data_IF_919299445818
#
_entry.id   IF_919299445818
#
_cell.length_a   1.000
_cell.length_b   1.000
_cell.length_c   1.000
_cell.angle_alpha   90.00
_cell.angle_beta   90.00
_cell.angle_gamma   90.00
#
_symmetry.space_group_name_H-M   'P 1'
#
loop_
_entity.id
_entity.type
_entity.pdbx_description
1 polymer ?
#
# COMPACT_ATOMS: atom_id res chain seq x y z
N UNK A 1 -40.53 -24.31 -15.65
CA UNK A 1 -39.15 -25.02 -15.06
C UNK A 1 -37.91 -24.35 -15.98
N UNK A 2 -37.64 -24.56 -17.23
CA UNK A 2 -36.99 -24.09 -18.77
C UNK A 2 -36.83 -22.27 -18.58
N UNK A 3 -38.12 -21.84 -18.69
CA UNK A 3 -37.95 -20.41 -18.83
C UNK A 3 -37.43 -19.68 -17.63
N UNK A 4 -37.64 -20.10 -16.11
CA UNK A 4 -37.01 -19.86 -14.99
C UNK A 4 -35.45 -20.26 -14.83
N UNK A 5 -34.56 -21.17 -15.13
CA UNK A 5 -33.80 -21.12 -15.50
C UNK A 5 -32.89 -20.42 -16.66
N UNK A 6 -33.50 -20.02 -17.66
CA UNK A 6 -33.08 -19.49 -18.96
C UNK A 6 -32.87 -17.82 -18.38
N UNK A 7 -33.46 -17.28 -17.24
CA UNK A 7 -33.92 -16.04 -16.56
C UNK A 7 -32.82 -15.89 -15.75
N UNK A 8 -32.87 -16.64 -14.55
CA UNK A 8 -31.92 -16.58 -13.59
C UNK A 8 -30.54 -16.61 -14.46
N UNK A 9 -30.60 -17.71 -15.21
CA UNK A 9 -28.79 -17.63 -15.28
C UNK A 9 -28.28 -16.65 -16.39
N UNK A 10 -29.47 -15.10 -16.83
CA UNK A 10 -29.64 -14.33 -17.68
C UNK A 10 -29.22 -14.62 -18.94
N UNK A 11 -29.23 -15.64 -19.79
CA UNK A 11 -29.14 -16.34 -20.88
C UNK A 11 -30.45 -15.51 -21.84
N UNK A 12 -31.29 -16.08 -21.40
CA UNK A 12 -33.20 -15.26 -22.11
C UNK A 12 -32.82 -15.31 -23.16
N UNK A 13 -33.27 -16.48 -23.78
CA UNK A 13 -33.57 -17.34 -24.87
C UNK A 13 -34.80 -16.35 -25.43
N UNK A 14 -35.95 -15.53 -25.16
CA UNK A 14 -37.09 -14.79 -25.63
C UNK A 14 -37.89 -16.09 -26.18
N UNK A 15 -37.55 -17.24 -26.18
CA UNK A 15 -38.70 -18.92 -26.61
C UNK A 15 -39.99 -18.75 -25.72
N UNK A 16 -40.14 -18.27 -24.55
CA UNK A 16 -41.52 -17.89 -23.62
C UNK A 16 -41.13 -16.95 -22.67
N UNK A 17 -42.19 -16.18 -23.02
CA UNK A 17 -42.26 -14.59 -21.95
C UNK A 17 -43.55 -14.79 -21.57
N UNK A 18 -43.47 -14.19 -20.22
CA UNK A 18 -44.67 -13.54 -19.87
C UNK A 18 -45.74 -12.84 -20.43
N UNK A 19 -46.64 -12.63 -20.58
CA UNK A 19 -47.35 -11.83 -21.39
C UNK A 19 -48.03 -10.82 -20.77
N UNK A 20 -48.81 -11.32 -19.78
CA UNK A 20 -50.35 -10.85 -18.97
C UNK A 20 -49.15 -9.68 -17.91
N UNK A 21 -49.89 -8.57 -17.29
CA UNK A 21 -49.69 -7.79 -16.52
C UNK A 21 -48.90 -8.60 -15.29
N UNK A 22 -49.54 -8.93 -14.49
CA UNK A 22 -49.27 -10.01 -13.32
C UNK A 22 -48.05 -10.94 -13.54
N UNK A 23 -47.93 -11.78 -14.36
CA UNK A 23 -46.56 -12.84 -15.09
C UNK A 23 -45.27 -11.55 -15.52
N UNK A 24 -45.83 -10.11 -15.88
CA UNK A 24 -44.43 -9.47 -16.07
C UNK A 24 -43.82 -9.34 -14.87
N UNK A 25 -44.93 -8.74 -13.54
CA UNK A 25 -44.42 -8.16 -12.30
C UNK A 25 -43.57 -9.58 -11.81
N UNK A 26 -44.32 -10.66 -11.67
CA UNK A 26 -43.49 -11.73 -11.03
C UNK A 26 -42.08 -11.85 -11.88
N UNK A 27 -42.38 -12.37 -13.19
CA UNK A 27 -40.90 -12.23 -14.02
C UNK A 27 -39.83 -11.03 -13.75
N UNK A 28 -40.38 -10.28 -12.82
CA UNK A 28 -38.93 -9.28 -12.89
C UNK A 28 -38.69 -9.25 -11.40
N UNK A 29 -39.42 -10.13 -10.72
CA UNK A 29 -39.34 -10.64 -9.25
C UNK A 29 -37.57 -11.50 -9.61
N UNK A 30 -37.74 -12.38 -10.12
CA UNK A 30 -37.47 -13.78 -10.85
C UNK A 30 -36.11 -13.07 -10.83
N UNK A 31 -35.57 -12.74 -12.34
CA UNK A 31 -35.22 -11.59 -12.35
C UNK A 31 -34.12 -11.09 -11.44
N UNK A 32 -34.77 -10.08 -11.01
CA UNK A 32 -33.66 -9.24 -9.51
C UNK A 32 -33.21 -10.94 -8.65
N UNK A 33 -34.06 -11.55 -8.42
CA UNK A 33 -33.44 -12.58 -7.72
C UNK A 33 -32.15 -13.47 -8.04
N UNK A 34 -32.55 -14.07 -9.47
CA UNK A 34 -31.67 -14.35 -10.43
C UNK A 34 -30.37 -13.83 -9.86
N UNK A 35 -30.03 -12.16 -10.02
CA UNK A 35 -29.08 -11.65 -10.34
C UNK A 35 -28.27 -11.32 -8.98
N UNK A 36 -29.26 -11.43 -8.03
CA UNK A 36 -28.31 -11.26 -6.67
C UNK A 36 -27.71 -13.23 -5.95
N UNK A 37 -28.59 -13.87 -6.62
CA UNK A 37 -28.09 -15.20 -6.50
C UNK A 37 -26.70 -15.38 -7.07
N UNK A 38 -26.74 -15.09 -8.35
CA UNK A 38 -25.18 -14.71 -9.02
C UNK A 38 -24.37 -14.58 -8.93
N UNK A 39 -24.82 -12.89 -8.21
CA UNK A 39 -23.75 -11.83 -7.22
C UNK A 39 -22.99 -12.14 -6.06
N UNK A 40 -23.59 -13.23 -5.63
CA UNK A 40 -23.31 -13.69 -3.96
C UNK A 40 -21.74 -14.17 -3.95
N UNK A 41 -21.98 -15.32 -5.15
CA UNK A 41 -20.53 -16.08 -5.16
C UNK A 41 -18.83 -15.12 -5.37
N UNK A 42 -19.54 -14.36 -6.31
CA UNK A 42 -18.61 -13.20 -6.94
C UNK A 42 -17.89 -12.28 -5.82
N UNK A 43 -19.25 -11.69 -4.68
CA UNK A 43 -18.68 -11.28 -3.67
C UNK A 43 -18.22 -12.03 -2.22
N UNK A 44 -18.12 -13.38 -2.11
CA UNK A 44 -18.00 -14.07 -1.84
C UNK A 44 -16.02 -14.14 -2.00
N UNK A 45 -15.82 -15.08 -3.07
CA UNK A 45 -14.41 -14.84 -3.47
C UNK A 45 -13.77 -13.57 -3.82
N UNK A 46 -14.04 -12.64 -4.11
CA UNK A 46 -13.94 -11.10 -4.37
C UNK A 46 -13.23 -10.70 -2.54
N UNK A 47 -13.88 -11.23 -1.67
CA UNK A 47 -13.78 -10.62 -0.48
C UNK A 47 -13.11 -11.25 0.29
N UNK A 48 -12.55 -12.76 -0.46
CA UNK A 48 -11.77 -13.28 0.46
C UNK A 48 -10.20 -13.48 -0.21
N UNK A 49 -10.30 -12.79 -1.90
CA UNK A 49 -9.11 -12.36 -1.95
C UNK A 49 -8.46 -11.07 -1.42
N UNK A 50 -9.97 -10.00 -1.36
CA UNK A 50 -9.17 -8.64 -0.62
C UNK A 50 -8.40 -9.30 1.19
N UNK A 51 -9.15 -9.93 1.88
CA UNK A 51 -8.30 -10.47 3.18
C UNK A 51 -7.35 -10.81 3.20
N UNK A 52 -6.88 -12.13 2.13
CA UNK A 52 -5.75 -12.39 2.20
C UNK A 52 -4.47 -11.62 1.41
N UNK A 53 -5.22 -10.43 0.95
CA UNK A 53 -3.70 -9.73 0.14
C UNK A 53 -3.36 -8.77 1.70
N UNK A 54 -4.57 -8.43 2.42
CA UNK A 54 -4.08 -7.76 3.80
C UNK A 54 -3.27 -8.56 4.70
N UNK A 55 -3.85 -9.42 4.78
CA UNK A 55 -3.02 -10.83 5.64
C UNK A 55 -1.44 -10.83 5.23
N UNK A 56 -1.23 -10.84 3.75
CA UNK A 56 0.42 -10.91 3.19
C UNK A 56 0.81 -9.70 3.50
N UNK A 57 0.54 -8.48 3.64
CA UNK A 57 0.83 -7.29 3.78
C UNK A 57 1.40 -7.19 5.48
N UNK A 58 0.65 -7.65 6.18
CA UNK A 58 0.86 -7.43 7.73
C UNK A 58 1.84 -8.53 7.77
N UNK A 59 2.46 -9.71 7.52
CA UNK A 59 3.15 -10.66 7.38
C UNK A 59 4.31 -10.07 6.96
N UNK A 60 4.70 -9.79 6.02
CA UNK A 60 5.58 -9.37 4.98
C UNK A 60 5.99 -7.64 5.51
N UNK A 61 5.55 -7.03 6.25
CA UNK A 61 5.83 -5.74 6.92
C UNK A 61 6.79 -5.91 8.20
N UNK A 62 6.08 -7.16 9.12
CA UNK A 62 6.57 -7.54 10.08
C UNK A 62 7.85 -7.66 9.90
N UNK A 63 8.30 -8.79 8.89
CA UNK A 63 9.47 -9.01 8.58
C UNK A 63 10.70 -8.41 8.34
N UNK A 64 9.70 -7.17 7.22
CA UNK A 64 10.98 -5.98 6.89
C UNK A 64 11.14 -5.00 8.16
N UNK A 65 10.13 -4.93 9.16
CA UNK A 65 10.68 -4.00 10.36
C UNK A 65 11.65 -4.00 10.96
N UNK A 66 11.45 -5.70 11.42
CA UNK A 66 12.59 -6.24 12.23
C UNK A 66 14.46 -5.94 11.71
N UNK A 67 14.53 -5.95 10.40
CA UNK A 67 15.56 -5.11 9.97
C UNK A 67 16.08 -4.14 9.81
N UNK A 68 15.28 -3.04 10.29
CA UNK A 68 15.10 -1.63 10.42
C UNK A 68 15.96 -1.14 12.15
N UNK A 69 17.07 -0.78 12.69
CA UNK A 69 17.48 -1.42 13.54
C UNK A 69 16.52 -0.02 14.25
N UNK A 70 15.73 0.91 13.75
CA UNK A 70 15.29 2.04 14.19
C UNK A 70 13.61 1.79 14.67
N UNK A 71 13.22 0.68 13.93
CA UNK A 71 11.80 -0.03 13.87
C UNK A 71 11.73 -1.03 15.25
N UNK A 72 13.09 -1.72 15.29
CA UNK A 72 13.01 -2.89 16.08
C UNK A 72 13.76 -2.45 17.59
N UNK A 73 13.43 -0.99 17.76
CA UNK A 73 13.80 0.15 18.88
C UNK A 73 12.04 -0.61 19.61
N UNK A 74 10.82 -0.30 18.79
CA UNK A 74 9.76 0.13 19.13
C UNK A 74 9.17 -1.34 19.99
N UNK A 75 8.26 -0.99 21.02
CA UNK A 75 7.83 -2.17 21.49
C UNK A 75 6.31 -3.26 20.76
N UNK A 76 6.18 -3.93 21.24
CA UNK A 76 4.92 -4.40 20.35
C UNK A 76 3.75 -3.88 20.58
N UNK A 77 2.75 -2.78 21.32
CA UNK A 77 2.07 -2.02 20.75
C UNK A 77 2.48 -0.68 19.93
N UNK A 78 3.41 0.35 20.47
CA UNK A 78 3.90 0.79 19.29
C UNK A 78 4.23 0.32 17.62
N UNK A 79 4.58 -0.94 17.60
CA UNK A 79 4.40 -1.84 16.41
C UNK A 79 2.91 -2.02 15.40
N UNK A 80 2.28 -2.47 16.84
CA UNK A 80 0.84 -2.65 15.95
C UNK A 80 -0.07 -0.87 15.81
N UNK A 81 0.64 -0.12 16.62
CA UNK A 81 -0.49 1.14 16.14
C UNK A 81 0.71 1.61 14.14
N UNK A 82 1.98 1.50 14.45
CA UNK A 82 2.56 2.00 13.25
C UNK A 82 2.45 1.47 12.26
N UNK A 83 2.40 -0.15 12.16
CA UNK A 83 2.14 -1.42 11.08
C UNK A 83 1.63 -0.72 9.97
N UNK A 84 0.09 -0.12 10.55
CA UNK A 84 -0.76 -0.02 9.39
C UNK A 84 -0.82 1.25 8.24
N UNK A 85 0.75 2.28 9.06
CA UNK A 85 0.84 3.45 8.52
C UNK A 85 2.25 3.07 7.64
N UNK A 86 2.49 1.86 7.32
CA UNK A 86 3.97 1.36 6.57
C UNK A 86 2.99 0.58 5.77
N UNK A 87 3.31 1.02 4.17
CA UNK A 87 2.93 0.13 3.13
C UNK A 87 4.53 -0.12 2.66
N UNK A 88 4.63 -1.58 2.24
CA UNK A 88 5.66 -2.29 2.10
C UNK A 88 5.52 -1.97 0.02
N UNK A 89 6.74 -2.25 0.01
CA UNK A 89 7.00 -1.46 -1.96
C UNK A 89 8.20 -2.77 -2.14
N UNK A 90 8.17 -3.21 -3.51
CA UNK A 90 8.51 -4.32 -3.84
C UNK A 90 9.24 -2.93 -5.20
N UNK A 91 10.68 -2.73 -5.48
CA UNK A 91 11.00 -2.35 -6.85
C UNK A 91 12.01 -2.90 -7.02
N UNK A 92 11.96 -3.10 -8.58
CA UNK A 92 13.04 -3.99 -9.44
C UNK A 92 13.87 -2.99 -9.57
N UNK A 93 15.61 -3.13 -9.29
CA UNK A 93 16.76 -2.47 -10.15
C UNK A 93 16.38 -1.21 -10.97
N UNK A 94 16.98 0.11 -10.99
CA UNK A 94 17.31 1.31 -11.90
C UNK A 94 15.81 1.46 -12.20
N UNK A 95 14.88 1.57 -10.65
CA UNK A 95 13.80 2.65 -10.85
C UNK A 95 13.98 3.99 -9.87
N UNK A 96 13.12 4.59 -10.25
CA UNK A 96 13.49 6.30 -9.94
C UNK A 96 12.46 5.96 -8.83
N UNK A 97 12.73 6.44 -7.26
CA UNK A 97 11.73 6.49 -6.59
C UNK A 97 11.26 7.60 -5.95
N UNK A 98 12.49 8.71 -5.81
CA UNK A 98 12.61 10.24 -5.82
C UNK A 98 12.71 10.99 -7.14
N UNK A 99 12.10 11.55 -7.46
CA UNK A 99 12.55 12.41 -8.71
C UNK A 99 12.89 13.86 -8.11
N UNK A 100 14.15 14.65 -8.62
CA UNK A 100 14.42 15.98 -8.11
C UNK A 100 13.13 16.70 -9.03
N UNK A 101 13.05 18.30 -7.82
CA UNK A 101 12.06 19.05 -8.64
C UNK A 101 10.71 18.59 -8.25
N UNK A 102 10.40 17.14 -7.80
CA UNK A 102 8.87 17.40 -7.58
C UNK A 102 8.88 17.17 -6.14
N UNK A 103 7.99 17.87 -5.63
CA UNK A 103 7.68 17.62 -3.81
C UNK A 103 7.42 16.16 -3.34
N UNK A 104 8.55 15.84 -2.58
CA UNK A 104 8.29 14.53 -1.48
C UNK A 104 6.64 14.29 -1.07
N UNK A 105 6.27 13.62 -1.01
CA UNK A 105 4.79 12.97 -0.27
C UNK A 105 5.01 11.85 0.55
N UNK A 106 6.30 11.72 0.90
CA UNK A 106 6.07 10.29 1.32
C UNK A 106 8.11 10.00 1.98
N UNK A 107 8.36 9.32 2.82
CA UNK A 107 9.60 9.01 2.96
C UNK A 107 9.64 7.53 2.97
N UNK A 108 10.74 6.66 2.45
CA UNK A 108 11.08 5.67 2.62
C UNK A 108 12.27 4.56 3.52
N UNK A 109 12.07 3.65 4.22
CA UNK A 109 12.58 2.98 4.77
C UNK A 109 13.32 1.87 3.87
N UNK A 110 14.77 1.43 4.11
CA UNK A 110 15.29 0.47 2.92
C UNK A 110 15.00 -0.91 3.93
N UNK A 111 14.45 -1.83 3.99
CA UNK A 111 14.55 -3.09 4.80
C UNK A 111 15.46 -4.29 3.67
N UNK A 112 15.67 -3.97 2.60
CA UNK A 112 16.23 -4.74 1.71
C UNK A 112 17.00 -4.32 0.69
N UNK A 113 18.48 -4.16 0.49
CA UNK A 113 18.88 -3.87 -1.31
C UNK A 113 19.24 -2.23 -0.95
N UNK A 114 20.08 -1.32 -2.11
CA UNK A 114 20.48 -0.08 -2.28
C UNK A 114 19.67 0.64 -2.96
N UNK A 115 19.93 1.62 -2.37
CA UNK A 115 19.20 2.80 -3.29
C UNK A 115 19.87 4.10 -3.38
N UNK A 116 20.17 4.57 -4.57
CA UNK A 116 21.25 5.61 -4.60
C UNK A 116 21.13 6.92 -4.80
N UNK A 117 21.35 7.67 -4.48
CA UNK A 117 21.15 8.96 -4.41
C UNK A 117 22.08 10.06 -5.39
N UNK A 118 21.96 10.65 -6.18
CA UNK A 118 22.86 11.32 -7.23
C UNK A 118 22.84 12.65 -6.88
N UNK A 119 24.07 12.95 -5.67
CA UNK A 119 23.36 14.38 -5.40
C UNK A 119 25.13 15.02 -6.31
N UNK A 120 25.46 16.04 -6.61
CA UNK A 120 26.56 17.10 -7.39
C UNK A 120 27.88 16.58 -6.46
N UNK A 121 27.88 16.51 -5.20
CA UNK A 121 29.29 16.88 -4.67
C UNK A 121 29.17 15.23 -4.33
N UNK A 122 28.47 14.19 -3.98
CA UNK A 122 28.72 12.82 -3.68
C UNK A 122 27.66 12.00 -3.91
N UNK A 123 27.75 10.71 -4.02
CA UNK A 123 26.93 9.71 -4.49
C UNK A 123 26.73 9.10 -2.37
N UNK A 124 25.43 9.33 -2.42
CA UNK A 124 25.23 9.09 -1.21
C UNK A 124 24.65 7.44 -1.11
N UNK A 125 24.95 5.91 -0.85
CA UNK A 125 24.01 5.14 -0.50
C UNK A 125 23.45 4.65 0.83
N UNK A 126 21.94 4.70 0.48
CA UNK A 126 21.16 4.12 1.59
C UNK A 126 21.29 2.30 1.33
N UNK A 127 21.52 1.79 2.36
CA UNK A 127 21.40 0.21 3.03
C UNK A 127 20.43 -0.25 3.25
N UNK A 128 20.35 -1.60 3.65
CA UNK A 128 19.28 -1.88 4.76
C UNK A 128 18.97 -1.10 5.95
N UNK A 129 18.40 -0.64 6.78
CA UNK A 129 18.80 -0.10 7.97
C UNK A 129 18.43 1.55 7.84
N UNK A 130 19.06 1.82 6.82
CA UNK A 130 18.29 3.35 5.79
C UNK A 130 17.14 3.97 5.84
N UNK A 131 17.07 5.48 6.15
CA UNK A 131 15.76 5.81 5.11
C UNK A 131 16.36 6.95 4.18
N UNK A 132 15.45 7.01 3.81
CA UNK A 132 15.52 8.48 2.77
C UNK A 132 14.20 8.82 2.18
N UNK A 133 14.47 10.42 2.04
CA UNK A 133 12.86 11.02 1.39
C UNK A 133 12.26 12.00 2.81
N UNK A 134 12.92 11.45 4.14
CA UNK A 134 12.34 12.24 5.30
C UNK A 134 12.45 13.69 5.23
N UNK A 135 13.50 14.54 4.79
CA UNK A 135 14.08 15.82 4.72
C UNK A 135 13.08 16.34 3.92
N UNK A 136 12.59 16.17 2.63
CA UNK A 136 12.13 16.67 1.77
C UNK A 136 10.40 16.74 1.89
N UNK A 137 9.88 15.56 2.34
CA UNK A 137 8.97 15.34 3.20
C UNK A 137 8.41 15.97 4.28
N UNK A 138 9.57 16.12 5.42
CA UNK A 138 9.08 17.23 6.45
C UNK A 138 8.82 18.67 5.90
N UNK A 139 9.72 19.06 5.11
CA UNK A 139 10.12 20.18 4.71
C UNK A 139 9.07 20.90 3.36
N UNK A 140 8.36 20.04 3.02
CA UNK A 140 7.66 20.06 1.80
C UNK A 140 8.27 20.07 0.93
N UNK A 141 9.78 20.25 0.17
CA UNK A 141 10.38 20.89 -0.64
C UNK A 141 10.91 19.70 -1.35
N UNK A 142 11.32 20.01 -2.44
CA UNK A 142 11.27 19.04 -3.46
C UNK A 142 12.82 18.16 -2.91
N UNK A 143 13.40 16.94 -3.31
CA UNK A 143 14.25 16.28 -3.20
C UNK A 143 15.94 16.80 -3.96
N UNK A 144 16.52 17.58 -3.66
CA UNK A 144 18.30 18.20 -4.17
C UNK A 144 18.25 17.07 -4.90
N UNK A 145 17.93 15.79 -5.26
CA UNK A 145 18.90 14.58 -6.18
C UNK A 145 18.01 13.89 -6.13
N UNK A 146 17.75 13.03 -7.22
CA UNK A 146 17.02 11.73 -7.62
C UNK A 146 17.69 10.59 -6.78
N UNK A 147 16.53 9.79 -6.47
CA UNK A 147 16.77 8.37 -5.61
C UNK A 147 16.69 7.53 -6.48
N UNK A 148 17.23 6.29 -7.09
CA UNK A 148 17.51 5.74 -8.16
C UNK A 148 17.80 3.97 -7.38
N UNK A 149 16.62 3.02 -7.40
CA UNK A 149 17.33 1.50 -6.83
C UNK A 149 18.76 0.78 -7.94
N UNK A 150 20.02 0.97 -7.05
CA UNK A 150 21.21 -0.22 -7.54
C UNK A 150 20.27 -0.96 -7.97
N UNK A 151 19.91 -1.83 -6.80
CA UNK A 151 19.57 -3.57 -6.69
C UNK A 151 18.11 -3.20 -6.46
N UNK A 152 17.31 -4.69 -7.02
CA UNK A 152 16.26 -5.32 -6.13
C UNK A 152 16.01 -4.98 -4.65
N UNK A 153 14.95 -3.70 -4.20
CA UNK A 153 14.48 -3.05 -3.51
C UNK A 153 13.45 -3.46 -2.18
N UNK A 154 12.87 -3.82 -1.40
CA UNK A 154 12.53 -4.29 -0.54
C UNK A 154 12.00 -2.52 0.41
N UNK A 155 11.32 -1.57 0.19
CA UNK A 155 10.94 -0.32 1.04
C UNK A 155 9.86 -1.01 1.85
N UNK A 156 9.85 0.22 3.21
CA UNK A 156 8.98 0.47 3.51
C UNK A 156 8.73 1.77 3.19
N UNK A 157 7.42 2.24 2.85
CA UNK A 157 6.91 3.69 2.56
C UNK A 157 6.00 4.09 3.55
N UNK A 158 6.59 5.60 4.50
CA UNK A 158 5.12 6.35 4.91
C UNK A 158 5.09 7.37 4.51
N UNK A 159 3.66 7.38 4.72
CA UNK A 159 3.13 8.89 3.63
C UNK A 159 3.29 9.92 4.81
N UNK A 160 2.93 11.50 3.97
CA UNK A 160 3.62 12.47 5.13
C UNK A 160 1.89 12.36 6.18
N UNK A 161 0.88 12.51 5.13
CA UNK A 161 0.39 12.20 6.22
C UNK A 161 -0.39 11.35 7.22
N UNK A 162 0.74 10.25 6.88
CA UNK A 162 0.54 9.22 8.14
C UNK A 162 1.49 9.38 9.15
N UNK A 163 2.72 10.36 8.96
CA UNK A 163 3.44 11.03 9.77
C UNK A 163 3.35 12.19 10.71
N UNK A 164 1.99 12.79 10.50
CA UNK A 164 1.50 13.29 11.64
C UNK A 164 0.58 12.49 12.49
N UNK A 165 -0.30 11.55 12.35
CA UNK A 165 -0.40 10.25 12.62
C UNK A 165 0.48 10.06 13.82
N UNK A 166 1.72 9.60 13.35
CA UNK A 166 2.51 8.68 14.01
C UNK A 166 3.07 9.74 14.73
N UNK A 167 3.17 11.24 14.58
CA UNK A 167 3.60 12.60 16.10
C UNK A 167 2.77 12.48 16.99
N UNK A 168 1.51 12.13 17.02
CA UNK A 168 0.34 11.73 18.25
C UNK A 168 0.97 10.50 18.46
N UNK A 169 0.65 9.22 18.09
CA UNK A 169 1.02 8.04 18.38
C UNK A 169 2.14 7.57 19.16
N UNK A 170 3.51 8.29 18.61
CA UNK A 170 4.95 7.82 19.33
C UNK A 170 5.27 9.19 18.95
N UNK A 171 5.70 10.43 19.69
CA UNK A 171 6.16 12.03 19.63
C UNK A 171 7.72 11.20 19.91
N UNK A 172 8.04 10.48 20.47
CA UNK A 172 9.54 10.25 20.15
C UNK A 172 10.29 9.50 19.36
N UNK A 173 9.46 8.90 18.30
CA UNK A 173 10.27 7.95 17.03
C UNK A 173 9.96 9.18 15.99
N UNK A 174 8.91 9.71 16.38
CA UNK A 174 8.68 10.92 15.03
C UNK A 174 9.89 11.88 15.28
N UNK A 175 10.46 12.54 16.20
CA UNK A 175 11.53 13.28 16.56
C UNK A 175 13.02 12.65 16.64
N UNK A 176 13.42 11.15 16.48
CA UNK A 176 14.37 10.68 16.32
C UNK A 176 14.43 10.88 14.08
N UNK A 177 13.22 10.32 14.05
CA UNK A 177 13.26 10.82 12.29
C UNK A 177 14.07 12.17 11.81
N UNK A 178 13.24 13.41 12.68
CA UNK A 178 13.31 14.41 12.48
C UNK A 178 15.08 14.94 13.09
N UNK A 179 15.80 14.28 14.02
CA UNK A 179 16.91 14.78 14.06
C UNK A 179 17.84 13.81 13.48
N UNK A 180 17.46 12.48 12.69
CA UNK A 180 18.49 12.02 11.61
C UNK A 180 18.24 12.17 10.20
N UNK A 181 16.97 12.82 10.04
CA UNK A 181 16.90 13.84 8.81
C UNK A 181 17.46 15.10 8.55
N UNK A 182 17.93 15.84 9.85
CA UNK A 182 18.60 17.19 9.74
C UNK A 182 20.41 16.96 9.58
N UNK A 183 20.60 15.86 10.15
CA UNK A 183 21.94 15.59 9.67
C UNK A 183 22.00 14.51 8.91
N UNK A 184 22.53 14.34 7.59
CA UNK A 184 22.87 13.83 6.78
C UNK A 184 23.80 12.67 6.43
N UNK A 185 24.61 13.16 7.70
CA UNK A 185 26.53 12.94 8.01
C UNK A 185 25.95 11.24 8.88
N UNK A 186 24.58 11.02 9.86
CA UNK A 186 24.62 9.75 10.56
C UNK A 186 23.51 8.84 9.69
N UNK A 187 23.48 9.08 8.33
CA UNK A 187 22.21 8.09 7.51
C UNK A 187 23.39 6.95 6.89
N UNK A 188 25.08 6.72 7.23
CA UNK A 188 25.61 6.18 6.70
C UNK A 188 26.94 5.92 7.75
N UNK A 189 26.00 4.69 8.56
CA UNK A 189 26.78 3.89 9.93
C UNK A 189 26.09 2.91 10.01
#
# INVERSE_FOLDING_TARGET
AWWAMATLTTVGYGDIVPVTPLGRIFGSFVMVTGVCILALPVAIISAGFSQETSRRDFVVNWSLMSRIPLLAELDAREVSELMPLLHAHHVPPKSEILKAGLPARAMFFVASGKVRMQHPEAEIVFESGDFFGATAMLTGDSPSAPCITATKCRLLKLHAEDFHRLELINPRFADDIRRRAADPGTVSR
#
